data_IF_151940768732
#
_entry.id   IF_151940768732
#
_cell.length_a   1.000
_cell.length_b   1.000
_cell.length_c   1.000
_cell.angle_alpha   90.00
_cell.angle_beta   90.00
_cell.angle_gamma   90.00
#
_symmetry.space_group_name_H-M   'P 1'
#
loop_
_entity.id
_entity.type
_entity.pdbx_description
1 polymer ?
#
# COMPACT_ATOMS: atom_id res chain seq x y z
N UNK A 1 2.30 1.77 -28.90
CA UNK A 1 1.23 1.57 -29.19
C UNK A 1 1.19 0.96 -28.41
N UNK A 2 2.46 1.27 -28.55
CA UNK A 2 1.58 1.15 -28.72
C UNK A 2 0.98 0.46 -28.26
N UNK A 3 1.66 0.56 -28.41
CA UNK A 3 1.69 -0.02 -27.62
C UNK A 3 0.87 -0.51 -27.83
N UNK A 4 1.58 0.15 -27.71
CA UNK A 4 0.94 -0.43 -27.23
C UNK A 4 0.05 -1.22 -26.82
N UNK A 5 1.01 -0.63 -26.63
CA UNK A 5 0.08 -0.89 -26.35
C UNK A 5 -0.85 -1.54 -25.88
N UNK A 6 0.29 -1.07 -26.23
CA UNK A 6 -0.59 -1.44 -26.04
C UNK A 6 -1.38 -1.97 -25.50
N UNK A 7 -0.46 -1.46 -25.38
CA UNK A 7 -1.57 -1.90 -25.68
C UNK A 7 -2.59 -2.62 -25.75
N UNK A 8 -1.38 -2.23 -25.60
CA UNK A 8 -2.54 -2.65 -25.22
C UNK A 8 -3.28 -2.93 -25.40
N UNK A 9 -2.75 -2.67 -25.39
CA UNK A 9 -3.35 -3.12 -24.81
C UNK A 9 -4.43 -3.60 -25.65
N UNK A 10 -4.24 -3.51 -25.76
CA UNK A 10 -4.87 -3.55 -26.08
C UNK A 10 -5.85 -4.45 -26.14
N UNK A 11 -5.39 -4.06 -25.99
CA UNK A 11 -6.13 -4.53 -25.77
C UNK A 11 -7.33 -5.59 -25.81
N UNK A 12 -6.73 -5.49 -25.64
CA UNK A 12 -7.72 -6.15 -25.72
C UNK A 12 -9.03 -6.70 -25.11
N UNK A 13 -9.37 -6.38 -24.88
CA UNK A 13 -10.42 -6.44 -24.83
C UNK A 13 -10.83 -7.82 -24.75
N UNK A 14 -10.08 -7.89 -24.43
CA UNK A 14 -10.54 -9.40 -23.93
C UNK A 14 -11.53 -9.72 -23.43
N UNK A 15 -12.37 -10.29 -23.57
CA UNK A 15 -13.05 -11.45 -22.91
C UNK A 15 -12.42 -12.29 -21.77
N UNK A 16 -11.25 -12.49 -22.44
CA UNK A 16 -10.62 -13.56 -21.58
C UNK A 16 -10.55 -13.51 -20.20
N UNK A 17 -10.53 -14.82 -19.49
CA UNK A 17 -10.05 -14.77 -17.87
C UNK A 17 -8.47 -14.16 -17.72
N UNK A 18 -8.63 -13.12 -16.77
CA UNK A 18 -6.98 -12.36 -16.67
C UNK A 18 -6.46 -13.56 -15.83
N UNK A 19 -5.25 -14.04 -16.07
CA UNK A 19 -4.69 -15.12 -15.91
C UNK A 19 -3.29 -14.30 -15.05
N UNK A 20 -3.51 -13.20 -15.19
CA UNK A 20 -2.14 -12.45 -14.35
C UNK A 20 -2.16 -11.28 -13.73
N UNK A 21 -1.72 -10.34 -13.21
CA UNK A 21 -2.17 -8.67 -12.59
C UNK A 21 -2.33 -8.36 -14.03
N UNK A 22 -2.14 -6.90 -14.11
CA UNK A 22 -2.06 -6.48 -14.85
C UNK A 22 -0.84 -5.51 -14.44
N UNK A 23 -0.09 -4.62 -15.16
CA UNK A 23 1.47 -4.36 -14.98
C UNK A 23 1.46 -3.44 -14.25
N UNK A 24 0.05 -2.68 -14.02
CA UNK A 24 0.11 -1.79 -12.71
C UNK A 24 0.15 -2.23 -11.35
N UNK A 25 -0.95 -3.04 -11.65
CA UNK A 25 -1.58 -3.73 -10.16
C UNK A 25 -0.22 -4.79 -9.86
N UNK A 26 0.71 -5.17 -10.78
CA UNK A 26 1.75 -6.02 -10.39
C UNK A 26 2.98 -4.98 -9.64
N UNK A 27 2.72 -3.75 -10.41
CA UNK A 27 3.71 -3.33 -9.71
C UNK A 27 3.76 -2.39 -8.21
N UNK A 28 2.38 -2.24 -7.98
CA UNK A 28 1.70 -2.07 -6.86
C UNK A 28 1.67 -3.39 -5.69
N UNK A 29 1.78 -4.45 -5.75
CA UNK A 29 1.86 -5.38 -5.34
C UNK A 29 3.27 -5.66 -5.22
N UNK A 30 4.15 -5.76 -5.71
CA UNK A 30 5.81 -5.58 -5.69
C UNK A 30 6.30 -4.93 -4.75
N UNK A 31 5.27 -3.39 -4.89
CA UNK A 31 5.97 -2.88 -3.93
C UNK A 31 5.61 -1.79 -2.79
N UNK A 32 4.28 -2.88 -2.28
CA UNK A 32 3.30 -2.75 -1.23
C UNK A 32 4.12 -3.21 0.35
N UNK A 33 5.21 -4.69 0.05
CA UNK A 33 5.62 -4.87 1.29
C UNK A 33 6.46 -4.03 1.93
N UNK A 34 7.42 -3.33 1.01
CA UNK A 34 8.65 -2.28 1.72
C UNK A 34 7.55 -1.21 2.09
N UNK A 35 6.43 -0.73 1.44
CA UNK A 35 5.51 0.52 1.80
C UNK A 35 5.04 -0.22 3.05
N UNK A 36 4.53 -1.06 3.43
CA UNK A 36 4.22 -1.15 4.46
C UNK A 36 5.05 -1.73 5.39
N UNK A 37 6.18 -1.70 5.20
CA UNK A 37 6.97 -2.12 6.21
C UNK A 37 7.49 -0.74 6.88
N UNK A 38 8.06 0.13 6.05
CA UNK A 38 8.17 1.91 5.94
C UNK A 38 6.93 2.34 7.13
N UNK A 39 5.54 1.93 6.40
CA UNK A 39 4.89 2.64 7.38
C UNK A 39 4.81 2.02 9.02
N UNK A 40 5.07 0.66 8.94
CA UNK A 40 5.33 -0.25 10.16
C UNK A 40 6.52 0.93 10.89
N UNK A 41 7.34 1.07 10.64
CA UNK A 41 8.56 1.85 11.35
C UNK A 41 8.18 3.28 11.59
N UNK A 42 7.24 4.14 11.29
CA UNK A 42 6.76 5.20 11.13
C UNK A 42 6.29 5.15 12.56
N UNK A 43 5.47 4.49 12.72
CA UNK A 43 4.40 4.05 13.04
C UNK A 43 4.82 3.97 14.58
N UNK A 44 5.77 2.67 15.06
CA UNK A 44 6.84 2.94 16.19
C UNK A 44 7.48 3.70 16.43
N UNK A 45 8.01 4.60 15.23
CA UNK A 45 8.87 5.91 15.79
C UNK A 45 7.92 6.55 16.44
N UNK A 46 7.15 7.23 15.93
CA UNK A 46 5.38 8.03 16.71
C UNK A 46 5.23 7.77 18.33
N UNK A 47 4.66 6.03 18.39
CA UNK A 47 4.74 5.58 19.43
C UNK A 47 5.55 5.71 20.55
N UNK A 48 6.86 5.78 20.02
CA UNK A 48 8.44 5.66 21.09
C UNK A 48 8.38 7.27 21.35
N UNK A 49 7.96 8.32 20.49
CA UNK A 49 7.82 9.44 21.02
C UNK A 49 7.37 10.35 21.72
N UNK A 50 5.78 9.11 21.47
CA UNK A 50 4.63 9.64 22.30
C UNK A 50 4.86 8.93 23.81
N UNK A 51 5.80 8.13 23.78
CA UNK A 51 5.83 7.68 25.42
C UNK A 51 7.36 8.37 26.24
N UNK A 52 8.00 8.97 25.12
CA UNK A 52 9.32 9.57 25.55
C UNK A 52 8.56 11.20 25.73
N UNK A 53 8.55 11.32 27.25
CA UNK A 53 7.77 13.21 27.24
C UNK A 53 8.98 14.27 26.96
N UNK A 54 9.85 14.00 26.65
CA UNK A 54 11.01 14.57 26.29
C UNK A 54 11.09 15.09 24.56
N UNK A 55 10.20 14.00 24.20
CA UNK A 55 10.13 13.84 22.55
C UNK A 55 8.66 14.71 22.37
N UNK A 56 7.38 14.36 23.11
CA UNK A 56 6.38 14.00 22.51
C UNK A 56 6.41 16.25 23.22
N UNK A 57 6.76 16.59 24.28
CA UNK A 57 6.99 17.98 24.92
C UNK A 57 7.41 18.88 22.87
N UNK A 58 8.18 18.57 22.92
CA UNK A 58 9.11 19.58 21.49
C UNK A 58 8.12 19.13 20.61
N UNK A 59 7.27 18.36 19.74
CA UNK A 59 6.86 18.26 18.30
C UNK A 59 5.05 17.85 19.18
N UNK A 60 4.60 18.69 20.08
CA UNK A 60 3.53 18.65 20.61
C UNK A 60 2.50 17.33 20.50
N UNK A 61 2.05 17.10 21.87
CA UNK A 61 1.09 15.87 21.04
C UNK A 61 0.20 15.36 20.53
N UNK A 62 -0.49 16.44 20.66
CA UNK A 62 -1.84 16.70 19.46
C UNK A 62 -1.37 16.07 18.19
N UNK A 63 -0.38 17.15 17.47
CA UNK A 63 0.16 17.32 16.24
C UNK A 63 1.08 15.58 16.39
N UNK A 64 0.98 15.04 17.12
CA UNK A 64 1.66 13.64 16.92
C UNK A 64 0.77 12.82 16.96
N UNK A 65 -0.15 12.98 17.72
CA UNK A 65 -1.66 11.96 17.88
C UNK A 65 -2.56 12.10 16.50
N UNK A 66 -2.27 13.70 15.66
CA UNK A 66 -3.22 13.04 14.65
C UNK A 66 -2.08 13.09 13.50
N UNK A 67 -0.65 12.82 13.54
CA UNK A 67 -0.22 12.17 12.71
C UNK A 67 -0.03 10.32 12.87
N UNK A 68 -0.21 10.27 14.28
CA UNK A 68 -0.51 8.35 14.40
C UNK A 68 -1.93 7.93 13.79
N UNK A 69 -2.55 9.10 14.14
CA UNK A 69 -3.75 8.70 13.15
C UNK A 69 -3.97 8.63 12.11
N UNK A 70 -3.21 9.45 11.31
CA UNK A 70 -2.75 9.72 9.83
C UNK A 70 -2.60 8.65 9.02
N UNK A 71 -1.11 8.26 9.97
CA UNK A 71 -0.20 7.16 9.36
C UNK A 71 -1.31 5.85 9.82
N UNK A 72 -1.55 5.31 10.43
CA UNK A 72 -2.63 3.85 10.39
C UNK A 72 -3.79 3.73 9.73
N UNK A 73 -4.10 5.18 9.47
CA UNK A 73 -5.14 5.25 8.25
C UNK A 73 -4.97 4.98 6.74
N UNK A 74 -3.42 5.35 6.85
CA UNK A 74 -2.84 4.87 5.10
C UNK A 74 -2.56 3.89 5.43
N UNK A 75 -1.67 3.31 6.59
CA UNK A 75 -1.14 1.60 6.54
C UNK A 75 -2.35 0.45 6.48
N UNK A 76 -3.68 0.87 6.86
CA UNK A 76 -4.52 -0.08 6.82
C UNK A 76 -4.96 0.17 5.61
N UNK A 77 -5.48 0.92 4.71
CA UNK A 77 -5.78 0.80 3.49
C UNK A 77 -4.35 0.55 2.41
N UNK A 78 -3.54 0.32 2.97
CA UNK A 78 -2.48 -0.44 2.12
C UNK A 78 -2.57 -1.99 1.94
N UNK A 79 -2.92 -2.24 3.89
CA UNK A 79 -2.99 -4.11 3.79
C UNK A 79 -4.12 -4.22 3.31
N UNK A 80 -5.07 -3.34 3.21
CA UNK A 80 -6.50 -3.90 2.45
C UNK A 80 -6.27 -4.11 1.29
N UNK A 81 -5.75 -2.98 0.34
CA UNK A 81 -4.95 -3.24 -1.16
C UNK A 81 -4.38 -4.54 -1.04
N UNK A 82 -3.68 -4.88 -0.25
CA UNK A 82 -2.20 -6.04 -0.54
C UNK A 82 -3.14 -7.28 -0.38
N UNK A 83 -4.04 -7.11 0.29
CA UNK A 83 -5.15 -8.47 0.70
C UNK A 83 -5.32 -8.49 -0.56
N UNK A 84 -5.93 -7.54 -1.37
CA UNK A 84 -7.26 -7.93 -2.41
C UNK A 84 -5.72 -8.16 -3.73
N UNK A 85 -5.08 -7.39 -3.55
CA UNK A 85 -3.97 -8.04 -4.77
C UNK A 85 -3.57 -9.57 -4.58
N UNK A 86 -3.55 -9.85 -3.44
CA UNK A 86 -3.26 -11.89 -3.05
C UNK A 86 -4.52 -12.47 -3.33
N UNK A 87 -5.75 -11.81 -2.88
CA UNK A 87 -7.12 -12.56 -3.68
C UNK A 87 -7.64 -12.45 -4.96
N UNK A 88 -7.10 -11.69 -5.47
CA UNK A 88 -7.16 -11.57 -7.15
C UNK A 88 -5.76 -12.77 -8.00
N UNK A 89 -4.43 -12.52 -7.10
CA UNK A 89 -3.41 -13.47 -7.98
C UNK A 89 -3.87 -15.21 -7.06
N UNK A 90 -4.71 -15.47 -6.16
CA UNK A 90 -5.39 -16.97 -5.67
C UNK A 90 -6.30 -16.92 -6.65
N UNK A 91 -6.74 -16.07 -6.97
CA UNK A 91 -7.89 -16.53 -8.08
C UNK A 91 -7.44 -16.58 -9.25
N UNK A 92 -6.13 -17.03 -10.18
CA UNK A 92 -5.67 -16.50 -11.20
C UNK A 92 -5.12 -18.47 -11.09
N UNK A 93 -4.73 -18.74 -10.06
CA UNK A 93 -4.18 -20.10 -9.65
C UNK A 93 -5.63 -21.08 -9.35
N UNK A 94 -6.37 -20.68 -9.29
CA UNK A 94 -7.70 -21.50 -8.78
C UNK A 94 -8.46 -22.68 -9.83
#
# INVERSE_FOLDING_TARGET
EIAKEASNEKVTPSIKKQTKLSYKDQREYDNLPKELEDLELKLEEINDCLMNPKCYEQKGIVAMSQELDATKEIYETKVERFLELEELIESFNS
#
